data_IF_562374696399
#
_entry.id   IF_562374696399
#
_cell.length_a   1.000
_cell.length_b   1.000
_cell.length_c   1.000
_cell.angle_alpha   90.00
_cell.angle_beta   90.00
_cell.angle_gamma   90.00
#
_symmetry.space_group_name_H-M   'P 1'
#
loop_
_entity.id
_entity.type
_entity.pdbx_description
1 polymer ?
#
# COMPACT_ATOMS: atom_id res chain seq x y z
N UNK A 1 9.49 -8.36 38.55
CA UNK A 1 8.26 -8.59 37.72
C UNK A 1 7.67 -10.03 37.97
N UNK A 2 6.40 -10.28 38.36
CA UNK A 2 6.18 -11.77 38.67
C UNK A 2 4.69 -11.78 37.58
N UNK A 3 4.03 -12.62 37.47
CA UNK A 3 3.01 -12.38 36.25
C UNK A 3 2.02 -13.47 36.85
N UNK A 4 0.49 -13.93 36.77
CA UNK A 4 -0.10 -14.13 37.41
C UNK A 4 -1.27 -14.79 36.72
N UNK A 5 -1.83 -15.85 36.19
CA UNK A 5 -2.80 -16.42 35.46
C UNK A 5 -4.52 -16.22 35.80
N UNK A 6 -5.18 -15.47 35.70
CA UNK A 6 -6.73 -15.58 36.20
C UNK A 6 -7.42 -16.39 35.46
N UNK A 7 -7.28 -16.73 34.08
CA UNK A 7 -7.72 -18.00 33.39
C UNK A 7 -8.09 -18.86 33.93
N UNK A 8 -7.37 -19.83 34.65
CA UNK A 8 -7.98 -21.17 35.29
C UNK A 8 -8.67 -21.43 36.03
N UNK A 9 -9.84 -21.61 36.08
CA UNK A 9 -10.94 -22.04 37.02
C UNK A 9 -10.85 -23.09 38.04
N UNK A 10 -11.12 -23.41 38.84
CA UNK A 10 -10.92 -24.86 39.77
C UNK A 10 -11.92 -25.63 39.52
N UNK A 11 -12.76 -25.69 38.65
CA UNK A 11 -14.17 -26.27 38.49
C UNK A 11 -14.16 -26.90 36.46
N UNK A 12 -12.58 -26.14 35.98
CA UNK A 12 -13.29 -26.36 35.03
C UNK A 12 -14.34 -25.14 33.91
N UNK A 13 -14.13 -24.41 32.94
CA UNK A 13 -15.09 -22.96 32.60
C UNK A 13 -13.78 -21.89 32.61
N UNK A 14 -14.70 -21.11 32.64
CA UNK A 14 -14.48 -20.00 32.25
C UNK A 14 -13.80 -19.16 33.85
N UNK A 15 -12.93 -18.46 34.60
CA UNK A 15 -13.13 -18.25 35.82
C UNK A 15 -13.72 -16.76 36.03
N UNK A 16 -14.68 -16.20 37.36
CA UNK A 16 -15.62 -15.60 37.53
C UNK A 16 -14.77 -14.08 37.46
N UNK A 17 -13.14 -14.24 37.40
CA UNK A 17 -12.85 -12.57 37.05
C UNK A 17 -12.27 -12.60 35.26
N UNK A 18 -13.28 -13.70 34.65
CA UNK A 18 -12.88 -13.39 33.22
C UNK A 18 -14.03 -12.10 32.70
N UNK A 19 -13.49 -11.06 31.79
CA UNK A 19 -12.20 -11.08 30.72
C UNK A 19 -11.03 -10.91 31.25
N UNK A 20 -10.56 -10.51 32.70
CA UNK A 20 -9.27 -11.00 33.10
C UNK A 20 -8.71 -11.95 32.60
N UNK A 21 -7.09 -11.89 31.91
CA UNK A 21 -6.53 -12.96 31.39
C UNK A 21 -5.17 -13.37 31.65
N UNK A 22 -4.49 -12.17 32.73
CA UNK A 22 -3.26 -11.84 33.61
C UNK A 22 -3.49 -10.76 34.50
N UNK A 23 -2.33 -11.17 35.45
CA UNK A 23 -2.02 -9.78 36.30
C UNK A 23 -0.60 -9.80 36.53
N UNK A 24 -0.28 -8.67 36.46
CA UNK A 24 1.53 -8.21 36.58
C UNK A 24 1.32 -7.55 37.94
N UNK A 25 2.99 -7.56 38.67
CA UNK A 25 3.50 -6.60 39.52
C UNK A 25 4.94 -6.83 39.46
N UNK A 26 5.18 -5.53 39.46
CA UNK A 26 6.41 -4.75 39.42
C UNK A 26 6.57 -3.90 40.23
N UNK A 27 7.95 -4.48 41.21
CA UNK A 27 8.56 -3.95 42.16
C UNK A 27 9.90 -3.16 41.66
N UNK A 28 9.50 -1.91 42.12
CA UNK A 28 10.82 -1.29 41.77
C UNK A 28 11.87 -0.79 43.16
N UNK A 29 12.60 -0.49 42.48
CA UNK A 29 13.50 0.48 44.02
C UNK A 29 15.06 0.96 43.63
N UNK A 30 15.74 1.79 44.26
CA UNK A 30 16.92 2.55 43.88
C UNK A 30 17.70 1.59 44.98
N UNK A 31 18.75 1.07 45.31
CA UNK A 31 19.75 0.94 46.20
C UNK A 31 20.73 1.81 46.05
N UNK A 32 21.04 2.05 47.62
CA UNK A 32 22.36 3.27 47.53
C UNK A 32 23.70 2.69 47.59
N UNK A 33 24.82 3.58 47.67
CA UNK A 33 26.56 2.32 48.23
C UNK A 33 26.25 1.71 48.84
N UNK A 34 25.52 1.70 49.78
CA UNK A 34 25.15 0.39 50.87
C UNK A 34 24.41 -0.62 50.79
N UNK A 35 23.99 -0.52 50.03
CA UNK A 35 22.90 -1.43 49.78
C UNK A 35 21.10 -1.35 50.70
N UNK A 36 21.08 -0.15 51.06
CA UNK A 36 19.99 0.24 51.64
C UNK A 36 19.09 0.42 50.18
N UNK A 37 17.54 -0.23 50.87
CA UNK A 37 16.86 0.08 49.57
C UNK A 37 16.18 0.91 49.51
N UNK A 38 15.63 2.42 48.52
CA UNK A 38 15.15 2.97 48.96
C UNK A 38 14.29 3.27 47.69
N UNK A 39 13.23 4.74 47.95
CA UNK A 39 11.99 4.33 46.70
C UNK A 39 11.48 3.51 46.12
N UNK A 40 10.83 2.47 47.04
CA UNK A 40 10.38 1.37 46.75
C UNK A 40 9.06 1.72 46.13
N UNK A 41 8.53 0.79 45.07
CA UNK A 41 7.38 1.71 44.60
C UNK A 41 6.97 0.27 43.57
N UNK A 42 5.99 -0.37 44.26
CA UNK A 42 4.91 -1.30 43.52
C UNK A 42 3.91 -1.29 42.64
N UNK A 43 3.60 -1.53 41.44
CA UNK A 43 2.98 -1.05 40.30
C UNK A 43 2.06 -2.24 40.06
N UNK A 44 0.81 -2.36 39.80
CA UNK A 44 -0.11 -3.47 40.04
C UNK A 44 -0.66 -3.40 38.46
N UNK A 45 -0.78 -4.11 37.36
CA UNK A 45 -1.29 -3.50 36.45
C UNK A 45 -2.24 -5.09 35.76
N UNK A 46 -3.02 -5.07 35.07
CA UNK A 46 -4.09 -6.39 34.87
C UNK A 46 -4.47 -6.19 33.24
N UNK A 47 -4.49 -7.30 32.84
CA UNK A 47 -4.80 -7.20 31.44
C UNK A 47 -6.17 -7.75 30.91
N UNK A 48 -7.13 -7.03 30.12
CA UNK A 48 -8.65 -7.61 30.16
C UNK A 48 -8.72 -8.01 28.37
N UNK A 49 -9.60 -9.03 28.31
CA UNK A 49 -9.98 -8.68 26.74
C UNK A 49 -11.40 -7.43 26.77
N UNK A 50 -11.05 -6.24 25.70
CA UNK A 50 -11.76 -5.85 25.53
C UNK A 50 -12.53 -5.46 24.11
N UNK A 51 -13.57 -4.94 24.26
CA UNK A 51 -14.16 -4.66 22.71
C UNK A 51 -14.07 -3.24 22.47
N UNK A 52 -13.79 -2.78 20.96
CA UNK A 52 -13.42 -1.39 20.73
C UNK A 52 -15.15 -1.48 19.70
N UNK A 53 -15.46 -0.12 19.54
CA UNK A 53 -16.38 0.11 18.17
C UNK A 53 -15.14 0.91 17.69
N UNK A 54 -15.32 1.32 16.42
CA UNK A 54 -14.37 1.80 15.84
C UNK A 54 -15.71 2.28 14.75
N UNK A 55 -15.89 3.87 14.94
CA UNK A 55 -16.52 5.07 14.19
C UNK A 55 -15.80 5.84 13.61
N UNK A 56 -16.62 6.50 12.38
CA UNK A 56 -15.45 7.51 11.78
C UNK A 56 -14.05 7.42 10.89
N UNK A 57 -14.32 6.33 10.37
CA UNK A 57 -12.92 5.97 9.85
C UNK A 57 -12.37 7.08 8.62
N UNK A 58 -11.56 7.67 8.68
CA UNK A 58 -10.91 8.61 7.55
C UNK A 58 -9.59 8.33 6.98
N UNK A 59 -9.98 7.93 5.50
CA UNK A 59 -8.57 7.99 5.40
C UNK A 59 -8.17 9.32 4.24
N UNK A 60 -7.13 10.00 4.36
CA UNK A 60 -6.39 10.93 3.41
C UNK A 60 -4.89 10.54 2.70
N UNK A 61 -5.10 9.76 1.82
CA UNK A 61 -3.90 9.42 1.60
C UNK A 61 -3.55 8.31 2.32
N UNK A 62 -2.10 8.44 3.07
CA UNK A 62 -1.31 7.56 3.80
C UNK A 62 -1.90 7.67 5.45
N UNK A 63 -3.01 8.92 5.71
CA UNK A 63 -3.18 8.70 7.07
C UNK A 63 -4.93 8.24 7.06
N UNK A 64 -4.72 7.03 8.02
CA UNK A 64 -6.03 6.69 8.51
C UNK A 64 -5.98 7.29 9.83
N UNK A 65 -7.19 7.80 10.06
CA UNK A 65 -8.06 8.42 11.27
C UNK A 65 -9.31 7.16 11.64
N UNK A 66 -9.53 7.17 13.56
CA UNK A 66 -10.67 6.33 13.04
C UNK A 66 -10.88 6.77 14.91
N UNK A 67 -12.13 7.26 15.23
CA UNK A 67 -12.60 6.70 16.34
C UNK A 67 -12.42 5.79 17.10
N UNK A 68 -12.02 5.53 18.32
CA UNK A 68 -12.19 4.38 19.31
C UNK A 68 -12.91 4.74 20.25
N UNK A 69 -14.24 3.90 20.76
CA UNK A 69 -14.69 3.60 21.90
C UNK A 69 -14.94 2.51 22.38
N UNK A 70 -14.58 2.58 24.04
CA UNK A 70 -14.85 1.01 24.41
C UNK A 70 -16.35 0.61 24.43
N UNK A 71 -16.83 -0.45 24.25
CA UNK A 71 -17.73 -0.85 24.29
C UNK A 71 -18.01 -1.76 25.81
N UNK A 72 -19.13 -1.14 26.68
CA UNK A 72 -19.17 -1.71 27.94
C UNK A 72 -20.60 -2.91 27.33
N UNK A 73 -19.65 -4.40 27.72
CA UNK A 73 -20.53 -5.34 27.72
C UNK A 73 -21.86 -5.92 28.77
N UNK A 74 -21.66 -4.76 29.56
CA UNK A 74 -22.66 -4.65 31.27
C UNK A 74 -22.19 -5.59 32.19
N UNK A 75 -22.93 -5.62 33.60
CA UNK A 75 -22.55 -6.17 34.41
C UNK A 75 -22.01 -7.20 34.89
N UNK A 76 -22.50 -8.86 33.58
CA UNK A 76 -22.35 -9.98 34.04
C UNK A 76 -21.55 -10.29 32.91
N UNK A 77 -20.48 -11.09 32.69
CA UNK A 77 -19.46 -11.59 32.40
C UNK A 77 -20.51 -12.52 30.90
N UNK A 78 -20.66 -11.47 29.48
CA UNK A 78 -20.93 -12.38 29.01
C UNK A 78 -20.48 -13.64 28.16
N UNK A 79 -19.73 -13.77 28.31
CA UNK A 79 -18.68 -14.80 27.81
C UNK A 79 -18.77 -16.32 28.38
N UNK A 80 -19.04 -17.27 26.93
CA UNK A 80 -19.69 -18.51 27.71
C UNK A 80 -18.35 -19.56 26.72
N UNK A 81 -18.00 -20.64 27.55
CA UNK A 81 -17.78 -21.58 26.55
C UNK A 81 -17.98 -22.96 26.14
N UNK A 82 -17.66 -23.40 24.78
CA UNK A 82 -18.65 -23.92 23.80
C UNK A 82 -17.59 -25.37 24.72
N UNK A 83 -18.12 -26.36 25.29
CA UNK A 83 -17.79 -27.61 25.80
C UNK A 83 -18.15 -28.57 25.06
N UNK A 84 -17.86 -28.93 23.38
CA UNK A 84 -18.61 -29.96 23.60
C UNK A 84 -17.84 -31.74 23.77
N UNK A 85 -18.45 -32.29 24.35
CA UNK A 85 -18.13 -33.58 25.04
C UNK A 85 -16.83 -34.64 24.47
N UNK A 86 -16.73 -34.18 22.89
CA UNK A 86 -15.97 -34.98 22.46
C UNK A 86 -14.71 -34.36 21.88
N UNK A 87 -14.44 -32.91 22.49
CA UNK A 87 -13.76 -31.77 22.21
C UNK A 87 -11.89 -31.47 22.54
N UNK A 88 -12.24 -31.76 23.87
CA UNK A 88 -11.27 -31.64 24.73
C UNK A 88 -10.51 -30.14 24.77
N UNK A 89 -9.26 -30.46 24.42
CA UNK A 89 -8.63 -28.90 24.54
C UNK A 89 -9.34 -27.86 23.34
N UNK A 90 -10.27 -28.14 22.23
CA UNK A 90 -10.94 -26.69 21.26
C UNK A 90 -11.51 -26.02 21.50
N UNK A 91 -11.23 -26.18 23.01
CA UNK A 91 -12.22 -24.50 23.56
C UNK A 91 -12.80 -23.47 23.24
N UNK A 92 -14.01 -23.31 22.67
CA UNK A 92 -14.15 -21.40 21.81
C UNK A 92 -14.74 -20.61 23.64
N UNK A 93 -14.15 -19.96 23.82
CA UNK A 93 -14.96 -18.43 24.48
C UNK A 93 -15.61 -17.72 23.39
N UNK A 94 -17.03 -17.57 23.47
CA UNK A 94 -18.02 -16.94 22.97
C UNK A 94 -19.11 -15.89 23.59
N UNK A 95 -19.45 -14.59 23.14
CA UNK A 95 -20.35 -14.08 23.39
C UNK A 95 -21.52 -14.48 22.53
N UNK A 96 -22.85 -14.08 23.33
CA UNK A 96 -24.25 -14.23 22.57
C UNK A 96 -24.21 -12.98 21.78
N UNK A 97 -24.81 -12.61 20.30
CA UNK A 97 -25.36 -11.08 20.28
C UNK A 97 -26.41 -10.62 21.26
N UNK A 98 -25.60 -9.54 21.31
CA UNK A 98 -26.55 -8.70 22.15
C UNK A 98 -26.42 -6.75 21.45
N UNK A 99 -27.68 -6.40 22.05
CA UNK A 99 -27.95 -5.01 21.80
C UNK A 99 -26.93 -4.04 23.35
N UNK A 100 -26.34 -3.73 23.27
CA UNK A 100 -25.70 -2.89 24.40
C UNK A 100 -26.64 -1.77 24.80
N UNK A 101 -26.74 -1.45 26.54
CA UNK A 101 -28.00 -0.61 26.71
C UNK A 101 -27.03 1.24 25.88
N UNK A 102 -26.49 1.24 24.75
CA UNK A 102 -26.29 2.37 24.11
C UNK A 102 -27.16 2.18 22.50
N UNK A 103 -27.20 0.85 22.18
CA UNK A 103 -28.15 0.53 20.75
C UNK A 103 -26.92 0.04 20.02
N UNK A 104 -25.98 -0.03 20.24
CA UNK A 104 -25.03 -0.76 19.36
C UNK A 104 -25.13 -1.81 19.27
N UNK A 105 -25.46 -2.70 18.33
CA UNK A 105 -25.71 -3.92 17.75
C UNK A 105 -23.70 -4.71 17.86
N UNK A 106 -23.98 -5.51 18.88
CA UNK A 106 -22.60 -6.93 19.09
C UNK A 106 -22.44 -7.63 18.72
N UNK A 107 -21.95 -8.34 17.17
CA UNK A 107 -21.95 -9.53 16.92
C UNK A 107 -21.48 -10.54 17.97
N UNK A 108 -21.77 -12.03 17.91
CA UNK A 108 -20.89 -12.63 18.61
C UNK A 108 -19.76 -12.65 18.10
N UNK A 109 -18.72 -12.62 19.61
CA UNK A 109 -17.83 -12.18 19.34
C UNK A 109 -17.12 -13.59 20.06
N UNK A 110 -15.91 -14.36 18.79
CA UNK A 110 -15.31 -15.79 19.58
C UNK A 110 -13.58 -15.74 19.99
N UNK A 111 -13.04 -16.34 20.54
CA UNK A 111 -11.74 -16.16 21.21
C UNK A 111 -11.61 -17.96 21.00
N UNK A 112 -10.43 -18.20 20.21
CA UNK A 112 -9.61 -19.38 20.69
C UNK A 112 -9.07 -19.63 22.20
N UNK A 113 -9.28 -20.55 23.01
CA UNK A 113 -9.65 -20.37 24.37
C UNK A 113 -7.66 -21.18 24.43
N UNK A 114 -7.23 -21.83 23.85
CA UNK A 114 -6.07 -22.96 23.81
C UNK A 114 -5.14 -21.12 23.47
N UNK A 115 -5.40 -20.72 22.52
CA UNK A 115 -4.71 -19.32 21.90
C UNK A 115 -4.18 -18.08 23.61
N UNK A 116 -5.44 -17.82 24.17
CA UNK A 116 -5.59 -17.57 25.13
C UNK A 116 -4.39 -18.13 26.42
N UNK A 117 -5.37 -19.62 26.70
CA UNK A 117 -4.20 -20.27 27.55
C UNK A 117 -2.65 -20.04 26.81
N UNK A 118 -1.80 -20.34 25.57
CA UNK A 118 -1.17 -19.94 25.36
C UNK A 118 -0.25 -18.76 25.54
N UNK A 119 -1.01 -18.00 25.16
CA UNK A 119 -0.71 -16.37 25.51
C UNK A 119 -0.05 -16.27 27.05
N UNK A 120 -1.18 -16.53 28.03
CA UNK A 120 -1.20 -16.46 29.40
C UNK A 120 0.53 -17.48 30.02
N UNK A 121 0.21 -18.28 29.63
CA UNK A 121 1.45 -19.45 29.64
C UNK A 121 2.95 -18.45 29.04
N UNK A 122 2.95 -18.15 28.12
CA UNK A 122 4.25 -17.34 27.93
C UNK A 122 4.26 -15.79 28.77
N UNK A 123 3.11 -15.25 28.92
CA UNK A 123 3.42 -14.22 30.07
C UNK A 123 4.04 -14.79 31.18
N UNK A 124 3.48 -15.75 31.64
CA UNK A 124 4.49 -16.36 33.03
C UNK A 124 6.03 -17.01 32.79
N UNK A 125 6.15 -17.01 32.05
CA UNK A 125 7.33 -17.93 31.17
C UNK A 125 8.62 -16.66 31.85
N UNK A 126 9.79 -17.76 31.70
CA UNK A 126 11.34 -16.59 32.62
C UNK A 126 11.62 -15.40 31.49
N UNK A 127 10.86 -15.90 30.01
CA UNK A 127 11.22 -14.55 29.10
C UNK A 127 10.60 -13.41 29.03
N UNK A 128 9.33 -13.40 30.20
CA UNK A 128 8.77 -12.36 30.88
C UNK A 128 8.91 -11.88 32.39
N UNK A 129 8.69 -13.15 32.89
CA UNK A 129 8.86 -13.22 34.48
C UNK A 129 10.22 -13.15 35.05
N UNK A 130 10.24 -12.19 36.05
CA UNK A 130 12.07 -12.04 36.37
C UNK A 130 12.42 -13.02 37.67
N UNK A 131 13.19 -14.02 37.62
CA UNK A 131 13.24 -14.53 38.89
C UNK A 131 14.18 -13.99 40.20
N UNK A 132 13.54 -14.16 41.44
CA UNK A 132 13.95 -13.43 42.65
C UNK A 132 15.35 -14.34 42.82
N UNK A 133 16.67 -14.14 42.89
CA UNK A 133 17.92 -14.73 43.20
C UNK A 133 18.31 -13.95 44.77
N UNK A 134 18.33 -14.56 45.37
CA UNK A 134 19.21 -14.40 46.50
C UNK A 134 20.59 -14.48 46.99
N UNK A 135 21.03 -13.08 47.70
CA UNK A 135 22.43 -13.32 47.76
C UNK A 135 23.05 -12.37 46.48
N UNK A 136 24.58 -12.59 46.62
CA UNK A 136 25.47 -11.70 45.27
C UNK A 136 25.61 -12.67 44.15
N UNK A 137 24.53 -12.96 43.21
CA UNK A 137 24.63 -13.36 41.96
C UNK A 137 24.09 -12.63 40.99
N UNK A 138 24.69 -13.08 39.68
CA UNK A 138 24.26 -12.19 38.54
C UNK A 138 22.73 -13.24 38.26
N UNK A 139 22.00 -12.52 37.90
CA UNK A 139 20.63 -12.70 37.55
C UNK A 139 20.51 -13.44 36.07
N UNK A 140 20.81 -14.38 35.20
CA UNK A 140 20.39 -14.96 34.05
C UNK A 140 18.52 -14.89 33.56
N UNK A 141 18.05 -14.48 34.47
CA UNK A 141 16.36 -14.41 33.85
C UNK A 141 15.93 -13.46 34.38
N UNK A 142 16.37 -12.08 33.76
CA UNK A 142 16.10 -10.93 34.20
C UNK A 142 14.76 -10.57 33.15
N UNK A 143 14.37 -11.79 32.45
CA UNK A 143 12.89 -11.27 31.72
C UNK A 143 12.92 -9.75 31.49
N UNK A 144 11.24 -9.15 31.15
CA UNK A 144 11.29 -7.72 30.08
C UNK A 144 11.94 -6.94 31.52
N UNK A 145 12.26 -7.14 32.74
CA UNK A 145 12.66 -6.08 33.41
C UNK A 145 13.30 -5.16 33.28
N UNK A 146 14.72 -5.76 32.66
CA UNK A 146 15.91 -5.03 31.92
C UNK A 146 15.04 -4.03 31.04
N UNK A 147 14.09 -4.30 30.47
CA UNK A 147 13.66 -3.28 29.49
C UNK A 147 13.03 -1.98 30.25
N UNK A 148 12.70 -2.41 31.59
CA UNK A 148 11.44 -1.65 32.32
C UNK A 148 12.57 -1.01 33.61
N UNK A 149 14.10 -0.67 34.04
CA UNK A 149 14.49 -0.77 34.69
C UNK A 149 14.55 1.21 34.53
N UNK A 150 14.92 1.79 34.88
CA UNK A 150 14.87 3.58 35.29
C UNK A 150 13.67 4.09 35.49
N UNK A 151 13.94 5.49 34.77
CA UNK A 151 12.62 6.13 34.70
C UNK A 151 11.50 5.98 33.32
N UNK A 152 11.11 4.83 33.89
CA UNK A 152 10.19 4.84 32.23
C UNK A 152 8.29 4.67 33.00
N UNK A 153 7.18 5.45 32.27
CA UNK A 153 6.33 5.54 32.69
C UNK A 153 5.66 3.53 32.70
N UNK A 154 5.65 3.02 33.22
CA UNK A 154 4.95 1.59 33.33
C UNK A 154 3.73 1.69 32.49
N UNK A 155 2.53 2.31 33.03
CA UNK A 155 1.12 2.40 32.30
C UNK A 155 1.38 2.44 30.70
N UNK A 156 1.90 3.82 30.32
CA UNK A 156 2.70 4.18 29.16
C UNK A 156 3.09 2.26 28.61
N UNK A 157 3.76 2.17 28.90
CA UNK A 157 4.85 0.71 28.33
C UNK A 157 3.72 -0.34 28.56
N UNK A 158 2.59 -0.74 29.06
CA UNK A 158 1.73 -1.73 29.08
C UNK A 158 0.59 -1.45 28.05
N UNK A 159 0.17 0.09 28.55
CA UNK A 159 -0.98 0.50 27.04
C UNK A 159 -0.31 -0.08 25.58
N UNK A 160 0.87 0.67 25.49
CA UNK A 160 1.32 0.45 23.98
C UNK A 160 1.67 -1.37 23.76
N UNK A 161 1.76 -1.91 24.87
CA UNK A 161 2.29 -3.96 24.60
C UNK A 161 0.79 -3.88 23.96
N UNK A 162 -0.22 -3.59 25.10
CA UNK A 162 -1.89 -4.00 24.53
C UNK A 162 -2.41 -3.89 23.42
N UNK A 163 -1.49 -2.26 23.15
CA UNK A 163 -1.70 -1.95 21.88
C UNK A 163 -1.46 -2.88 20.70
N UNK A 164 0.00 -2.85 20.68
CA UNK A 164 0.65 -3.89 20.13
C UNK A 164 0.28 -5.76 20.29
N UNK A 165 -0.91 -5.98 21.10
CA UNK A 165 -1.42 -6.97 21.38
C UNK A 165 -2.40 -7.23 20.40
N UNK A 166 -3.26 -5.79 20.27
CA UNK A 166 -4.72 -5.80 19.62
C UNK A 166 -4.36 -5.48 18.08
N UNK A 167 -3.15 -4.40 17.90
CA UNK A 167 -3.01 -4.24 16.64
C UNK A 167 -2.87 -6.49 15.69
N UNK A 168 -1.93 -7.07 16.64
CA UNK A 168 -1.74 -8.45 15.60
C UNK A 168 -2.92 -9.42 15.88
N UNK A 169 -3.98 -9.09 16.70
CA UNK A 169 -5.29 -9.85 16.19
C UNK A 169 -5.72 -9.13 15.28
N UNK A 170 -6.07 -7.61 15.30
CA UNK A 170 -6.42 -7.09 14.08
C UNK A 170 -5.76 -7.07 12.34
N UNK A 171 -4.12 -7.65 12.66
CA UNK A 171 -3.51 -7.69 11.37
C UNK A 171 -3.27 -9.27 11.10
N UNK A 172 -3.24 -10.04 12.05
CA UNK A 172 -3.08 -11.67 11.69
C UNK A 172 -3.78 -12.40 10.73
N UNK A 173 -2.74 -13.74 10.82
CA UNK A 173 -3.48 -14.63 9.44
C UNK A 173 -5.09 -14.33 9.34
N UNK A 174 -5.72 -14.30 10.14
CA UNK A 174 -7.11 -14.58 10.91
C UNK A 174 -8.00 -13.16 10.28
N UNK A 175 -7.49 -12.50 10.06
CA UNK A 175 -7.69 -10.99 9.31
C UNK A 175 -9.19 -10.19 8.30
N UNK A 176 -10.01 -10.18 8.96
CA UNK A 176 -11.31 -10.24 8.16
C UNK A 176 -11.42 -8.40 7.65
N UNK A 177 -11.08 -8.45 6.44
CA UNK A 177 -11.38 -7.13 5.64
C UNK A 177 -12.45 -6.56 5.57
N UNK A 178 -12.53 -4.85 6.17
CA UNK A 178 -13.62 -4.43 5.77
C UNK A 178 -13.34 -3.86 4.75
N UNK A 179 -15.00 -4.19 3.75
CA UNK A 179 -14.88 -3.44 2.58
C UNK A 179 -15.36 -2.11 2.53
N UNK A 180 -14.32 -0.75 2.42
CA UNK A 180 -15.23 0.68 2.36
C UNK A 180 -14.73 1.19 0.98
N UNK A 181 -15.71 2.32 0.55
CA UNK A 181 -15.32 3.24 -0.34
C UNK A 181 -14.04 4.18 -0.42
N UNK A 182 -12.93 4.33 -1.56
CA UNK A 182 -11.90 4.97 -1.58
C UNK A 182 -12.28 6.08 -2.75
N UNK A 183 -12.38 7.11 -2.25
CA UNK A 183 -12.32 8.34 -3.12
C UNK A 183 -10.25 8.48 -3.20
N UNK A 184 -10.36 7.77 -4.73
CA UNK A 184 -8.60 8.42 -5.07
C UNK A 184 -8.72 9.11 -6.27
N UNK A 185 -8.17 10.63 -5.61
CA UNK A 185 -7.47 11.59 -6.75
C UNK A 185 -6.52 10.97 -7.93
N UNK A 186 -7.67 10.40 -9.27
CA UNK A 186 -7.10 9.57 -10.18
C UNK A 186 -6.82 11.03 -11.49
N UNK A 187 -5.32 10.93 -11.57
CA UNK A 187 -4.59 11.72 -12.91
C UNK A 187 -5.62 11.80 -14.03
N UNK A 188 -6.21 12.03 -14.12
CA UNK A 188 -7.47 12.34 -15.79
C UNK A 188 -6.63 13.39 -16.43
N UNK A 189 -5.62 12.47 -17.79
CA UNK A 189 -5.26 13.21 -19.03
C UNK A 189 -6.35 13.41 -19.82
N UNK A 190 -6.70 14.86 -19.78
CA UNK A 190 -7.96 15.47 -20.84
C UNK A 190 -7.11 16.06 -21.53
N UNK A 191 -7.16 14.85 -22.42
CA UNK A 191 -6.82 15.71 -24.06
C UNK A 191 -7.86 16.63 -24.64
N UNK A 192 -7.39 18.08 -24.92
CA UNK A 192 -8.18 19.21 -25.55
C UNK A 192 -7.99 18.71 -27.16
N UNK A 193 -8.89 18.45 -27.72
CA UNK A 193 -9.06 18.25 -28.77
C UNK A 193 -8.65 19.48 -29.79
N UNK A 194 -8.97 20.57 -29.40
CA UNK A 194 -8.77 22.28 -30.17
C UNK A 194 -7.31 22.14 -30.52
N UNK A 195 -6.53 21.44 -30.33
CA UNK A 195 -4.84 21.57 -30.14
C UNK A 195 -4.65 20.26 -31.97
N UNK A 196 -5.61 19.63 -32.22
CA UNK A 196 -5.57 18.95 -33.34
C UNK A 196 -6.24 19.44 -34.58
N UNK A 197 -6.91 21.31 -34.52
CA UNK A 197 -7.82 21.96 -35.43
C UNK A 197 -6.47 22.40 -36.26
N UNK A 198 -5.56 22.59 -35.90
CA UNK A 198 -3.95 23.13 -36.72
C UNK A 198 -3.69 22.35 -37.46
N UNK A 199 -3.04 21.00 -36.94
CA UNK A 199 -2.64 19.75 -37.80
C UNK A 199 -3.82 19.41 -39.50
N UNK A 200 -4.91 19.20 -38.90
CA UNK A 200 -6.18 19.01 -39.72
C UNK A 200 -6.35 19.83 -40.71
N UNK A 201 -6.19 21.31 -40.56
CA UNK A 201 -6.50 22.27 -41.66
C UNK A 201 -5.07 22.12 -42.59
N UNK A 202 -3.81 22.12 -41.96
CA UNK A 202 -2.44 22.15 -42.88
C UNK A 202 -2.80 21.42 -43.70
N UNK A 203 -3.14 20.04 -42.99
CA UNK A 203 -3.19 18.97 -44.02
C UNK A 203 -4.09 18.87 -45.07
N UNK A 204 -4.98 19.26 -45.09
CA UNK A 204 -6.07 19.77 -46.06
C UNK A 204 -6.21 20.66 -46.87
N UNK A 205 -5.42 21.77 -46.31
CA UNK A 205 -4.88 22.66 -47.20
C UNK A 205 -3.64 22.14 -48.71
N UNK A 206 -2.82 21.58 -48.08
CA UNK A 206 -1.66 21.22 -48.60
C UNK A 206 -2.20 19.96 -49.62
N UNK A 207 -3.17 18.74 -49.11
CA UNK A 207 -3.92 17.91 -50.08
C UNK A 207 -4.84 18.97 -51.19
N UNK A 208 -5.64 20.38 -50.96
CA UNK A 208 -6.07 20.90 -52.07
C UNK A 208 -5.03 21.48 -52.93
N UNK A 209 -4.20 21.78 -52.23
CA UNK A 209 -2.86 22.71 -52.73
C UNK A 209 -2.28 21.71 -54.17
N UNK A 210 -1.65 20.76 -53.56
CA UNK A 210 -1.89 19.40 -54.62
C UNK A 210 -2.04 19.01 -55.67
N UNK A 211 -3.76 19.32 -55.23
CA UNK A 211 -4.72 18.96 -56.28
C UNK A 211 -4.86 20.06 -57.28
N UNK A 212 -4.64 21.07 -57.09
CA UNK A 212 -5.22 22.39 -57.82
C UNK A 212 -3.47 22.72 -58.54
N UNK A 213 -2.61 22.14 -58.43
CA UNK A 213 -1.01 22.29 -58.79
C UNK A 213 -1.17 21.22 -59.77
N UNK A 214 -1.97 19.90 -59.71
CA UNK A 214 -1.85 18.98 -60.59
C UNK A 214 -2.61 19.51 -62.07
N UNK A 215 -4.36 19.96 -61.58
CA UNK A 215 -5.06 20.84 -62.39
C UNK A 215 -4.35 21.64 -63.64
N UNK A 216 -4.09 22.35 -62.83
CA UNK A 216 -3.57 23.84 -63.36
C UNK A 216 -1.84 23.58 -63.90
N UNK A 217 -1.27 22.31 -63.84
CA UNK A 217 0.01 21.72 -64.69
C UNK A 217 -0.41 21.41 -65.91
N UNK A 218 -2.05 19.99 -65.50
CA UNK A 218 -2.40 19.73 -66.92
C UNK A 218 -3.13 20.47 -67.29
N UNK A 219 -3.59 21.65 -67.37
CA UNK A 219 -4.58 22.42 -67.96
C UNK A 219 -3.11 23.41 -68.62
N UNK A 220 -1.98 23.47 -68.52
CA UNK A 220 -1.49 24.16 -68.55
C UNK A 220 -0.42 23.35 -70.18
N UNK A 221 -0.76 21.64 -70.14
CA UNK A 221 0.25 21.24 -71.21
C UNK A 221 0.31 22.20 -72.28
N UNK A 222 -0.24 23.41 -72.97
CA UNK A 222 0.22 23.81 -74.26
C UNK A 222 1.69 25.02 -73.69
N UNK A 223 2.32 24.68 -72.66
CA UNK A 223 3.78 25.32 -72.45
C UNK A 223 4.68 24.78 -72.14
N UNK A 224 5.62 24.47 -73.17
CA UNK A 224 6.45 23.82 -73.33
C UNK A 224 7.49 23.92 -71.96
N UNK A 225 7.85 23.18 -70.80
CA UNK A 225 8.39 22.79 -69.68
C UNK A 225 10.09 23.10 -69.91
N UNK A 226 10.73 23.03 -71.02
CA UNK A 226 11.90 23.43 -71.28
C UNK A 226 13.02 24.57 -70.63
N UNK A 227 12.25 25.78 -69.98
CA UNK A 227 12.99 26.56 -69.89
C UNK A 227 13.74 26.40 -67.33
N UNK A 228 13.27 24.33 -67.27
CA UNK A 228 13.38 24.11 -66.02
C UNK A 228 13.67 23.01 -66.39
N UNK A 229 13.39 22.07 -67.30
CA UNK A 229 14.03 20.65 -67.33
C UNK A 229 15.73 20.53 -67.34
N UNK A 230 16.34 19.89 -66.02
CA UNK A 230 17.76 19.37 -66.14
C UNK A 230 18.14 18.53 -67.15
N UNK A 231 17.48 18.24 -68.21
CA UNK A 231 17.76 17.62 -69.07
C UNK A 231 18.04 18.38 -70.52
N UNK A 232 18.30 19.64 -70.23
CA UNK A 232 19.13 20.81 -71.40
C UNK A 232 20.28 20.88 -70.35
N UNK A 233 20.33 21.09 -69.28
CA UNK A 233 22.03 20.64 -68.28
C UNK A 233 22.57 19.51 -68.98
N UNK A 234 21.65 18.15 -68.62
CA UNK A 234 22.60 17.32 -69.17
C UNK A 234 22.96 16.63 -70.49
N UNK A 235 22.23 17.50 -71.93
CA UNK A 235 22.64 17.17 -73.06
C UNK A 235 24.26 18.15 -73.46
N UNK A 236 24.59 18.90 -72.61
CA UNK A 236 26.04 19.93 -73.29
C UNK A 236 26.97 18.91 -72.23
N UNK A 237 27.89 18.07 -73.42
CA UNK A 237 29.21 17.66 -72.90
C UNK A 237 30.53 19.10 -72.67
N UNK A 238 31.08 18.86 -71.33
CA UNK A 238 31.89 19.66 -71.44
C UNK A 238 33.34 19.46 -71.60
N UNK A 239 34.09 19.63 -72.26
CA UNK A 239 35.80 19.07 -72.69
C UNK A 239 36.49 20.12 -72.22
N UNK A 240 37.21 19.93 -71.14
CA UNK A 240 38.15 21.01 -70.45
C UNK A 240 39.29 21.69 -71.12
N UNK A 241 39.37 21.00 -72.12
CA UNK A 241 41.34 21.96 -73.13
C UNK A 241 40.76 22.81 -73.39
N UNK A 242 39.58 23.40 -73.96
CA UNK A 242 39.10 24.45 -75.11
C UNK A 242 38.31 25.46 -74.72
N UNK A 243 38.03 25.04 -73.14
CA UNK A 243 37.00 26.41 -72.67
C UNK A 243 35.60 27.07 -73.75
N UNK A 244 35.23 26.27 -74.11
CA UNK A 244 33.79 26.76 -75.26
C UNK A 244 33.30 25.57 -75.42
N UNK A 245 31.77 25.78 -75.03
CA UNK A 245 30.45 25.13 -75.07
C UNK A 245 30.36 24.70 -76.91
N UNK A 246 30.75 23.14 -77.09
CA UNK A 246 29.97 23.14 -78.38
C UNK A 246 29.29 22.54 -78.47
N UNK A 247 28.30 22.43 -78.96
CA UNK A 247 26.81 21.49 -79.37
C UNK A 247 27.13 20.76 -80.60
N UNK A 248 27.41 19.60 -80.26
CA UNK A 248 27.40 18.13 -81.50
C UNK A 248 26.40 18.08 -82.24
N UNK A 249 25.20 18.77 -81.63
CA UNK A 249 23.95 18.60 -82.60
C UNK A 249 23.63 19.29 -83.56
N UNK A 250 23.94 18.83 -85.02
CA UNK A 250 23.82 19.44 -86.06
C UNK A 250 22.31 19.37 -86.37
N UNK A 251 21.35 19.99 -86.43
CA UNK A 251 19.98 20.35 -86.69
C UNK A 251 18.74 19.34 -85.17
N UNK A 252 18.16 20.57 -84.87
CA UNK A 252 16.92 20.62 -83.34
C UNK A 252 16.00 19.11 -83.99
N UNK A 253 15.75 19.06 -84.85
CA UNK A 253 14.78 18.09 -85.67
C UNK A 253 15.07 16.73 -85.10
N UNK A 254 16.53 16.33 -85.05
CA UNK A 254 17.01 15.07 -85.07
C UNK A 254 16.98 14.62 -83.43
N UNK A 255 17.25 16.15 -82.53
CA UNK A 255 16.85 15.32 -81.03
C UNK A 255 15.27 15.14 -80.54
N UNK A 256 14.52 16.05 -81.39
CA UNK A 256 13.18 15.89 -81.29
C UNK A 256 12.72 14.50 -81.56
N UNK A 257 13.36 13.97 -82.98
CA UNK A 257 12.89 12.41 -83.51
C UNK A 257 13.36 11.25 -82.16
N UNK A 258 14.54 11.55 -81.83
CA UNK A 258 15.15 10.50 -81.19
C UNK A 258 14.42 11.13 -79.69
N UNK A 259 14.18 12.05 -79.18
CA UNK A 259 12.85 11.84 -78.00
C UNK A 259 11.94 11.56 -77.83
N UNK A 260 10.99 11.21 -79.55
CA UNK A 260 10.05 10.76 -79.33
C UNK A 260 10.21 9.29 -79.57
N UNK A 261 10.96 8.42 -79.65
CA UNK A 261 11.21 7.01 -80.06
C UNK A 261 12.08 7.01 -78.45
N UNK A 262 12.56 7.30 -77.66
CA UNK A 262 12.91 7.24 -75.96
C UNK A 262 11.21 6.29 -75.21
N UNK A 263 10.96 5.74 -75.43
CA UNK A 263 9.58 5.11 -74.99
C UNK A 263 10.16 4.25 -73.34
N UNK A 264 10.51 5.58 -72.77
CA UNK A 264 10.46 4.98 -71.42
C UNK A 264 9.80 4.33 -69.98
N UNK A 265 10.01 2.68 -70.19
CA UNK A 265 9.20 1.88 -69.03
C UNK A 265 10.05 2.08 -68.35
N UNK A 266 8.24 2.82 -67.10
CA UNK A 266 8.82 2.85 -65.89
C UNK A 266 8.30 1.62 -65.29
N UNK A 267 9.74 1.15 -64.60
CA UNK A 267 9.18 -0.17 -63.59
C UNK A 267 9.43 0.04 -62.46
#
# INVERSE_FOLDING_TARGET
MNVSSTLNAPKGGLSDTFPEIARFAIYRSTPDSNFVVSNVNITECSLFLAVYEYTGAQANGSDFSVNRREVDLGLKNPWMITSKPNQGILQQAHTNETTTSGGIHVPALEINFPGLIALVNFLESTTMVTEWVEGNFANTNLGVAAALIGDVDLGARFNKMATAMTDYLRYGPNTQSAHGEVIQSEAFVSIRWWYFVVPVVTEALAILFAILTIFSNRQSRRVPLWKSSTLAVLACEHKEQFGLLQSTAKDLKQIEDEAEKADVMLR
#
